data_IF_593568555159
#
_entry.id   IF_593568555159
#
_cell.length_a   1.000
_cell.length_b   1.000
_cell.length_c   1.000
_cell.angle_alpha   90.00
_cell.angle_beta   90.00
_cell.angle_gamma   90.00
#
_symmetry.space_group_name_H-M   'P 1'
#
loop_
_entity.id
_entity.type
_entity.pdbx_description
1 polymer ?
#
# COMPACT_ATOMS: atom_id res chain seq x y z
N UNK A 1 -6.23 -4.64 -6.17
CA UNK A 1 -5.48 -3.16 -7.02
C UNK A 1 -5.73 -3.36 -8.48
N UNK A 2 -6.61 -2.36 -9.01
CA UNK A 2 -6.19 -2.01 -10.43
C UNK A 2 -4.96 -1.63 -10.83
N UNK A 3 -4.04 -1.80 -10.90
CA UNK A 3 -2.43 -1.15 -11.58
C UNK A 3 -2.37 -1.26 -13.19
N UNK A 4 -2.49 0.11 -13.44
CA UNK A 4 -2.10 0.51 -14.74
C UNK A 4 -0.71 1.45 -14.55
N UNK A 5 -0.26 1.58 -16.66
CA UNK A 5 0.98 1.83 -16.40
C UNK A 5 0.96 3.01 -17.59
N UNK A 6 1.32 4.16 -17.60
CA UNK A 6 0.79 5.60 -18.41
C UNK A 6 2.03 6.58 -18.49
N UNK A 7 3.28 6.22 -18.41
CA UNK A 7 4.38 7.33 -18.24
C UNK A 7 4.46 8.66 -18.60
N UNK A 8 4.94 9.71 -18.40
CA UNK A 8 4.95 10.91 -18.68
C UNK A 8 5.81 11.78 -19.21
N UNK A 9 6.17 10.49 -20.28
CA UNK A 9 7.60 10.59 -21.14
C UNK A 9 7.89 12.37 -21.77
N UNK A 10 6.87 13.21 -21.55
CA UNK A 10 7.06 14.48 -22.10
C UNK A 10 6.80 15.27 -20.91
N UNK A 11 7.22 15.26 -19.73
CA UNK A 11 7.06 15.67 -18.46
C UNK A 11 9.01 15.75 -18.28
N UNK A 12 9.04 17.51 -17.35
CA UNK A 12 10.37 17.60 -17.50
C UNK A 12 11.16 16.91 -16.35
N UNK A 13 10.67 16.14 -15.50
CA UNK A 13 11.06 15.46 -14.61
C UNK A 13 11.14 14.08 -15.19
N UNK A 14 10.79 13.44 -15.92
CA UNK A 14 10.76 12.21 -16.54
C UNK A 14 12.10 12.33 -17.98
N UNK A 15 11.63 13.60 -18.18
CA UNK A 15 13.16 14.07 -19.22
C UNK A 15 14.62 14.38 -18.35
N UNK A 16 14.76 14.86 -17.37
CA UNK A 16 15.86 14.70 -16.54
C UNK A 16 16.45 13.77 -16.04
N UNK A 17 15.64 12.61 -16.35
CA UNK A 17 16.20 11.25 -15.91
C UNK A 17 16.91 10.89 -14.47
N UNK A 18 16.53 11.52 -12.83
CA UNK A 18 17.56 11.57 -12.44
C UNK A 18 17.09 9.86 -11.61
N UNK A 19 18.10 9.28 -11.38
CA UNK A 19 17.54 7.98 -10.18
C UNK A 19 17.74 8.52 -9.24
N UNK A 20 16.76 7.79 -8.54
CA UNK A 20 16.79 7.21 -6.67
C UNK A 20 16.92 5.90 -6.42
N UNK A 21 17.46 5.82 -5.25
CA UNK A 21 17.11 4.52 -4.56
C UNK A 21 15.55 4.57 -3.72
N UNK A 22 14.36 3.43 -4.07
CA UNK A 22 13.30 4.22 -3.07
C UNK A 22 13.67 3.54 -1.81
N UNK A 23 13.11 4.36 -0.84
CA UNK A 23 13.64 4.47 0.83
C UNK A 23 11.94 4.55 1.66
N UNK A 24 11.55 5.10 0.61
CA UNK A 24 9.82 5.51 1.37
C UNK A 24 8.96 5.60 0.20
N UNK A 25 7.70 6.02 0.81
CA UNK A 25 6.51 6.68 -0.12
C UNK A 25 6.09 7.51 0.83
N UNK A 26 5.34 8.26 -0.06
CA UNK A 26 4.72 9.60 0.54
C UNK A 26 3.76 9.42 -0.28
N UNK A 27 2.14 9.67 0.55
CA UNK A 27 0.97 9.90 0.28
C UNK A 27 0.53 11.42 -0.11
N UNK A 28 0.06 11.36 -1.45
CA UNK A 28 -0.47 12.78 -1.41
C UNK A 28 -1.83 12.80 -1.58
N UNK A 29 -2.99 13.94 -1.86
CA UNK A 29 -4.17 14.49 -2.42
C UNK A 29 -3.94 15.33 -3.37
N UNK A 30 -4.64 15.37 -4.40
CA UNK A 30 -4.09 16.57 -5.74
C UNK A 30 -4.86 17.82 -5.16
N UNK A 31 -5.59 18.07 -3.96
CA UNK A 31 -6.56 19.69 -3.18
C UNK A 31 -7.58 20.11 -4.62
N UNK A 32 -7.95 19.30 -5.20
CA UNK A 32 -8.90 19.76 -6.71
C UNK A 32 -9.83 18.54 -6.09
N UNK A 33 -11.53 19.49 -6.54
CA UNK A 33 -12.36 18.63 -6.98
C UNK A 33 -12.71 18.15 -8.08
N UNK A 34 -11.51 17.08 -8.67
CA UNK A 34 -11.94 16.01 -9.24
C UNK A 34 -11.33 14.93 -9.71
N UNK A 35 -12.25 13.88 -9.15
CA UNK A 35 -11.97 12.61 -9.13
C UNK A 35 -11.33 11.80 -10.29
N UNK A 36 -11.25 12.40 -11.32
CA UNK A 36 -11.02 11.55 -12.34
C UNK A 36 -9.73 11.56 -12.59
N UNK A 37 -8.89 10.52 -13.00
CA UNK A 37 -7.22 10.41 -13.69
C UNK A 37 -7.33 11.02 -14.76
N UNK A 38 -8.70 10.96 -15.72
CA UNK A 38 -7.97 11.50 -16.81
C UNK A 38 -7.43 13.19 -16.59
N UNK A 39 -8.09 14.31 -15.41
CA UNK A 39 -7.72 15.35 -15.02
C UNK A 39 -5.99 14.83 -15.58
N UNK A 40 -5.42 14.11 -14.73
CA UNK A 40 -3.65 14.03 -14.64
C UNK A 40 -2.76 13.17 -15.38
N UNK A 41 -3.84 12.32 -15.58
CA UNK A 41 -3.05 11.08 -16.73
C UNK A 41 -3.67 11.06 -17.98
N UNK A 42 -2.55 11.34 -19.08
CA UNK A 42 -2.68 11.34 -19.79
C UNK A 42 -1.82 11.07 -21.06
N UNK A 43 -1.44 10.51 -22.15
CA UNK A 43 -2.81 11.07 -23.48
C UNK A 43 -4.09 9.55 -22.72
N UNK A 44 -5.07 9.99 -23.55
CA UNK A 44 -6.26 8.65 -23.02
C UNK A 44 -5.25 7.39 -24.15
N UNK A 45 -5.51 6.34 -22.95
CA UNK A 45 -5.32 4.90 -22.79
C UNK A 45 -6.68 3.44 -23.47
N UNK A 46 -8.16 4.81 -24.34
CA UNK A 46 -8.68 3.94 -24.05
C UNK A 46 -9.88 3.56 -22.30
N UNK A 47 -9.15 3.62 -21.33
CA UNK A 47 -10.19 4.35 -20.29
C UNK A 47 -9.88 5.45 -19.11
N UNK A 48 -9.12 5.90 -19.45
CA UNK A 48 -8.79 7.65 -18.92
C UNK A 48 -9.87 7.98 -19.80
N UNK A 49 -10.61 8.71 -21.17
CA UNK A 49 -11.12 9.28 -21.56
C UNK A 49 -10.38 10.79 -21.21
N UNK A 50 -10.84 11.18 -22.86
CA UNK A 50 -9.67 12.37 -23.39
C UNK A 50 -9.41 13.65 -22.38
N UNK A 51 -8.35 13.77 -22.28
CA UNK A 51 -8.03 15.20 -21.02
C UNK A 51 -7.60 16.28 -22.36
N UNK A 52 -6.96 17.38 -22.41
CA UNK A 52 -6.25 18.37 -22.64
C UNK A 52 -5.26 18.90 -21.34
N UNK A 53 -5.72 18.43 -19.95
CA UNK A 53 -5.12 18.93 -18.41
C UNK A 53 -4.07 18.14 -17.99
N UNK A 54 -4.11 16.91 -18.55
CA UNK A 54 -2.91 16.11 -18.00
C UNK A 54 -1.45 16.55 -17.45
N UNK A 55 -0.84 15.41 -16.53
CA UNK A 55 0.88 15.69 -16.61
C UNK A 55 1.74 15.48 -17.18
N UNK A 56 1.32 14.60 -18.26
CA UNK A 56 1.87 14.40 -19.50
C UNK A 56 2.42 15.30 -20.45
N UNK A 57 3.28 16.78 -19.77
CA UNK A 57 3.09 18.00 -20.41
C UNK A 57 4.84 18.14 -19.88
N UNK A 58 5.42 18.98 -20.41
CA UNK A 58 6.64 19.52 -19.90
C UNK A 58 6.73 20.17 -18.90
N UNK A 59 5.49 20.92 -18.68
CA UNK A 59 5.32 21.76 -17.13
C UNK A 59 3.49 21.99 -17.32
N UNK A 60 3.34 20.86 -16.49
CA UNK A 60 1.99 20.80 -16.01
C UNK A 60 1.43 21.99 -15.57
N UNK A 61 0.39 22.73 -15.59
CA UNK A 61 -0.14 23.97 -15.01
C UNK A 61 0.67 25.18 -15.05
N UNK A 62 2.01 25.03 -15.98
CA UNK A 62 3.16 25.62 -16.00
C UNK A 62 4.44 25.33 -14.75
N UNK A 63 3.97 24.63 -14.21
CA UNK A 63 4.47 24.08 -12.98
C UNK A 63 5.59 22.58 -12.86
N UNK A 64 6.98 22.89 -12.20
CA UNK A 64 7.72 21.55 -12.11
C UNK A 64 7.29 20.54 -11.29
N UNK A 65 6.27 19.86 -11.91
CA UNK A 65 5.94 18.64 -10.93
C UNK A 65 5.69 17.51 -11.44
N UNK A 66 5.88 15.93 -10.77
CA UNK A 66 5.64 15.06 -11.36
C UNK A 66 5.61 13.97 -10.04
N UNK A 67 4.80 13.28 -10.06
CA UNK A 67 4.84 12.14 -9.35
C UNK A 67 5.08 10.51 -9.55
N UNK A 68 5.32 9.81 -8.76
CA UNK A 68 4.74 8.05 -9.74
C UNK A 68 3.81 7.74 -10.13
N UNK A 69 2.40 8.14 -9.29
CA UNK A 69 1.38 7.49 -9.43
C UNK A 69 0.46 8.61 -8.86
N UNK A 70 -0.86 8.18 -9.79
CA UNK A 70 -2.36 8.92 -9.37
C UNK A 70 -3.47 7.52 -9.07
N UNK A 71 -4.11 7.93 -8.23
CA UNK A 71 -5.04 7.52 -7.79
C UNK A 71 -6.59 8.08 -7.73
N UNK A 72 -7.23 7.49 -8.48
CA UNK A 72 -8.92 8.07 -9.01
C UNK A 72 -10.07 7.18 -9.79
N UNK A 73 -10.46 7.92 -10.51
CA UNK A 73 -12.20 7.42 -11.25
C UNK A 73 -11.09 7.41 -12.50
N UNK A 74 -11.95 6.28 -13.23
CA UNK A 74 -11.78 5.75 -14.85
C UNK A 74 -12.98 6.47 -15.37
N UNK A 75 -13.34 6.70 -16.95
CA UNK A 75 -14.15 7.26 -17.90
C UNK A 75 -15.53 6.41 -17.07
N UNK A 76 -15.22 4.88 -17.29
CA UNK A 76 -16.54 4.33 -16.89
C UNK A 76 -16.76 4.00 -15.39
N UNK A 77 -16.44 5.30 -14.30
CA UNK A 77 -16.65 5.30 -12.85
C UNK A 77 -15.82 4.22 -12.16
N UNK A 78 -15.12 3.64 -12.57
CA UNK A 78 -14.41 2.39 -11.42
C UNK A 78 -12.66 2.90 -11.57
N UNK A 79 -12.25 2.47 -10.05
CA UNK A 79 -10.87 3.20 -9.23
C UNK A 79 -10.15 2.15 -9.81
N UNK A 80 -8.65 3.11 -10.31
CA UNK A 80 -7.52 2.62 -10.40
C UNK A 80 -6.48 2.96 -10.04
N UNK A 81 -5.09 2.51 -10.51
CA UNK A 81 -3.92 3.38 -9.92
C UNK A 81 -2.87 3.49 -11.24
N UNK A 82 -2.74 4.37 -11.94
CA UNK A 82 -1.63 4.72 -12.40
C UNK A 82 -0.12 4.64 -12.06
N UNK A 83 0.85 3.98 -12.71
CA UNK A 83 2.25 4.52 -12.39
C UNK A 83 2.17 5.57 -13.47
N UNK A 84 3.00 6.36 -13.39
CA UNK A 84 3.65 7.31 -14.44
C UNK A 84 4.70 7.93 -14.03
N UNK A 85 5.81 7.67 -13.31
CA UNK A 85 7.33 7.58 -13.27
C UNK A 85 7.55 6.37 -13.15
N UNK A 86 8.40 6.07 -13.74
CA UNK A 86 9.55 4.74 -13.26
C UNK A 86 9.88 5.15 -11.51
N UNK A 87 10.09 3.92 -10.90
CA UNK A 87 9.61 3.48 -9.44
C UNK A 87 10.98 4.07 -8.60
N UNK A 88 12.18 4.22 -9.52
CA UNK A 88 13.78 4.14 -9.47
C UNK A 88 13.91 5.65 -10.04
N UNK A 89 12.96 6.42 -10.44
CA UNK A 89 12.96 7.87 -10.66
C UNK A 89 12.72 8.81 -9.74
N UNK A 90 13.76 9.97 -9.80
CA UNK A 90 13.64 10.82 -8.33
C UNK A 90 12.63 11.39 -9.45
N UNK A 91 11.13 11.54 -8.33
CA UNK A 91 9.88 12.59 -8.44
C UNK A 91 9.94 14.29 -8.31
N UNK A 92 9.08 14.67 -8.78
CA UNK A 92 9.12 16.21 -8.51
C UNK A 92 7.78 16.30 -7.31
N UNK A 93 7.60 15.96 -6.18
CA UNK A 93 6.28 15.90 -5.57
C UNK A 93 6.90 16.75 -4.08
N UNK A 94 7.35 16.65 -3.39
CA UNK A 94 7.48 16.91 -2.40
C UNK A 94 8.25 18.06 -1.81
N UNK A 95 8.58 19.14 -2.96
CA UNK A 95 9.21 20.37 -2.64
C UNK A 95 10.80 20.23 -1.87
N UNK A 96 10.86 19.13 -1.86
CA UNK A 96 12.25 19.00 -0.36
C UNK A 96 12.95 17.68 -0.67
N UNK A 97 14.09 17.14 0.10
CA UNK A 97 14.38 16.00 0.38
C UNK A 97 13.75 14.40 -0.22
N UNK A 98 12.74 14.83 0.62
CA UNK A 98 11.81 13.38 0.18
C UNK A 98 11.80 12.67 -1.45
N UNK A 99 11.91 13.99 -2.25
CA UNK A 99 12.09 13.51 -3.90
C UNK A 99 13.28 12.84 -4.39
N UNK A 100 14.19 12.62 -3.17
CA UNK A 100 15.53 11.80 -3.33
C UNK A 100 15.27 10.35 -3.42
N UNK A 101 14.10 10.17 -2.22
CA UNK A 101 14.09 8.76 -1.68
C UNK A 101 12.97 8.35 -1.88
N UNK A 102 11.47 8.80 -2.02
CA UNK A 102 10.48 8.76 -1.65
C UNK A 102 9.35 8.62 -3.20
N UNK A 103 8.82 7.31 -3.19
CA UNK A 103 7.97 7.35 -4.18
C UNK A 103 6.35 7.69 -3.52
N UNK A 104 6.30 9.03 -4.17
CA UNK A 104 4.69 10.08 -3.88
C UNK A 104 4.03 9.44 -5.20
N UNK A 105 2.82 9.11 -4.70
CA UNK A 105 1.40 9.50 -5.46
C UNK A 105 0.50 10.82 -4.70
N UNK A 106 -0.36 10.42 -5.86
CA UNK A 106 -1.70 11.75 -5.56
C UNK A 106 -2.92 10.93 -5.57
N UNK A 107 -3.74 10.82 -4.64
CA UNK A 107 -5.12 10.67 -4.53
C UNK A 107 -6.29 11.65 -5.33
N UNK A 108 -6.72 11.29 -6.35
CA UNK A 108 -7.58 12.42 -6.52
C UNK A 108 -8.83 12.47 -5.89
N UNK A 109 -8.56 14.25 -5.52
CA UNK A 109 -10.05 14.45 -4.11
C UNK A 109 -10.88 14.46 -5.30
N UNK A 110 -12.52 14.20 -4.62
CA UNK A 110 -14.07 15.04 -5.11
C UNK A 110 -14.02 16.23 -4.34
N UNK A 111 -15.26 16.47 -3.90
CA UNK A 111 -15.72 17.81 -3.24
C UNK A 111 -15.49 17.56 -1.58
N UNK A 112 -14.88 16.41 -1.26
CA UNK A 112 -14.54 15.62 -0.09
C UNK A 112 -15.76 15.63 0.99
N UNK A 113 -16.82 15.33 -0.01
CA UNK A 113 -17.81 14.85 0.75
C UNK A 113 -18.39 13.06 0.27
N UNK A 114 -18.08 13.00 -0.83
CA UNK A 114 -18.81 11.43 -0.70
C UNK A 114 -18.01 10.09 -0.12
N UNK A 115 -18.76 9.76 0.63
CA UNK A 115 -17.71 8.76 1.54
C UNK A 115 -17.84 7.05 0.69
N UNK A 116 -18.62 7.14 -0.35
CA UNK A 116 -18.50 6.10 -1.02
C UNK A 116 -17.26 5.84 -1.95
N UNK A 117 -17.03 7.09 -2.82
CA UNK A 117 -15.46 7.85 -3.49
C UNK A 117 -14.55 7.80 -2.35
N UNK A 118 -14.28 8.72 -1.53
CA UNK A 118 -13.01 8.14 -0.27
C UNK A 118 -13.04 6.66 -0.17
N UNK A 119 -14.31 5.75 0.32
CA UNK A 119 -13.92 4.33 0.83
C UNK A 119 -13.17 3.60 -0.36
N UNK A 120 -13.48 3.94 -1.74
CA UNK A 120 -12.86 3.26 -2.31
C UNK A 120 -11.27 3.54 -2.70
N UNK A 121 -11.51 4.78 -3.35
CA UNK A 121 -9.59 5.31 -3.26
C UNK A 121 -8.53 5.19 -2.22
N UNK A 122 -9.19 4.98 -0.94
CA UNK A 122 -8.53 4.86 0.08
C UNK A 122 -8.41 3.37 0.25
N UNK A 123 -9.25 2.49 0.02
CA UNK A 123 -9.06 0.90 -0.22
C UNK A 123 -7.69 0.54 -1.63
N UNK A 124 -7.92 1.47 -2.70
CA UNK A 124 -7.02 1.08 -3.49
C UNK A 124 -5.40 2.16 -3.22
N UNK A 125 -5.77 2.60 -2.54
CA UNK A 125 -4.27 3.25 -1.71
C UNK A 125 -3.63 2.53 -0.90
N UNK A 126 -4.51 1.78 -0.06
CA UNK A 126 -4.34 1.17 0.76
C UNK A 126 -3.28 -0.43 -0.04
N UNK A 127 -3.65 -0.78 -0.65
CA UNK A 127 -3.54 -2.04 -1.77
C UNK A 127 -2.27 -1.65 -2.29
N UNK A 128 -2.24 -0.21 -3.12
CA UNK A 128 -1.01 0.11 -3.84
C UNK A 128 0.10 0.28 -2.79
N UNK A 129 0.39 0.79 -1.48
CA UNK A 129 1.19 1.01 -0.84
C UNK A 129 1.33 0.10 0.03
N UNK A 130 0.94 -1.73 0.03
CA UNK A 130 1.30 -2.88 0.42
C UNK A 130 1.97 -3.29 -0.84
N UNK A 131 1.52 -3.14 -2.04
CA UNK A 131 2.44 -3.78 -3.26
C UNK A 131 3.89 -2.79 -3.27
N UNK A 132 3.65 -1.78 -2.79
CA UNK A 132 5.28 -0.55 -3.33
C UNK A 132 5.71 -1.13 -1.51
N UNK A 133 5.52 -1.26 -0.51
CA UNK A 133 5.95 -1.65 0.56
C UNK A 133 6.32 -3.25 0.54
N UNK A 134 6.35 -3.88 -0.12
CA UNK A 134 6.65 -5.11 -0.34
C UNK A 134 7.84 -5.53 -1.59
N UNK A 135 7.57 -4.35 -2.57
CA UNK A 135 8.73 -4.37 -3.90
C UNK A 135 9.61 -3.69 -3.80
N UNK A 136 9.84 -2.59 -2.67
CA UNK A 136 11.03 -2.31 -2.05
C UNK A 136 11.50 -2.50 -0.57
N UNK A 137 10.63 -3.42 0.18
CA UNK A 137 11.24 -3.50 1.77
C UNK A 137 10.65 -2.24 2.34
N UNK A 138 9.89 -1.37 2.15
CA UNK A 138 9.35 -0.42 2.75
C UNK A 138 8.75 -0.41 4.22
N UNK A 139 8.41 -0.45 5.65
CA UNK A 139 8.19 -0.64 6.56
C UNK A 139 6.74 0.27 6.38
N UNK A 140 5.55 -0.08 6.86
CA UNK A 140 4.20 0.26 6.78
C UNK A 140 4.39 1.46 8.14
N UNK A 141 5.41 2.09 8.33
CA UNK A 141 5.70 2.71 9.30
C UNK A 141 6.15 4.14 9.41
N UNK A 142 6.32 5.30 10.13
CA UNK A 142 7.46 6.72 10.01
C UNK A 142 8.84 5.69 10.23
N UNK A 143 9.51 6.24 9.39
CA UNK A 143 9.63 7.79 8.52
C UNK A 143 9.21 6.48 6.83
N UNK A 144 8.93 5.37 6.99
CA UNK A 144 8.87 4.82 5.41
C UNK A 144 7.93 5.43 4.92
N UNK A 145 6.72 5.36 5.56
CA UNK A 145 5.20 5.27 4.59
C UNK A 145 4.89 6.80 5.55
N UNK A 146 4.49 7.99 4.66
CA UNK A 146 4.31 8.70 5.06
C UNK A 146 3.45 10.08 4.32
N UNK A 147 2.38 11.02 5.12
CA UNK A 147 1.95 12.00 4.29
C UNK A 147 2.82 13.19 4.30
N UNK A 148 2.48 14.47 2.74
CA UNK A 148 2.57 15.58 2.98
C UNK A 148 3.05 16.50 4.37
N UNK A 149 2.41 16.34 4.62
CA UNK A 149 2.30 17.28 5.90
C UNK A 149 3.17 16.29 7.06
N UNK A 150 3.36 15.19 7.16
CA UNK A 150 4.31 14.33 8.04
C UNK A 150 5.89 15.06 7.40
N UNK A 151 5.72 14.88 5.65
CA UNK A 151 7.29 15.08 5.52
C UNK A 151 7.58 16.66 5.94
N UNK A 152 6.47 17.50 5.46
CA UNK A 152 6.83 18.86 6.22
C UNK A 152 7.12 18.97 7.79
N UNK A 153 6.96 18.55 8.49
CA UNK A 153 7.29 18.43 9.89
C UNK A 153 8.47 17.08 10.16
N UNK A 154 9.12 16.79 9.21
CA UNK A 154 10.77 16.00 9.41
C UNK A 154 11.61 16.86 8.78
N UNK A 155 11.24 18.04 7.88
CA UNK A 155 12.20 18.53 7.45
C UNK A 155 12.69 17.80 6.34
N UNK A 156 11.34 17.17 5.21
CA UNK A 156 11.88 16.63 3.98
C UNK A 156 11.09 16.77 3.16
N UNK A 157 9.69 17.98 3.17
CA UNK A 157 8.75 18.50 2.32
C UNK A 157 8.51 20.08 2.15
N UNK A 158 7.89 20.26 1.86
CA UNK A 158 7.70 21.59 1.64
C UNK A 158 6.39 22.04 2.29
N UNK A 159 5.63 22.77 2.89
CA UNK A 159 4.58 22.83 3.79
C UNK A 159 2.88 22.98 3.16
N UNK A 160 2.66 21.34 3.06
CA UNK A 160 1.22 21.07 2.59
C UNK A 160 0.55 20.67 3.68
N UNK A 161 -1.19 20.23 3.38
CA UNK A 161 -1.87 19.97 4.35
C UNK A 161 -2.03 18.41 3.91
N UNK A 162 -2.11 18.12 2.73
CA UNK A 162 -2.41 16.42 2.08
C UNK A 162 -1.94 14.94 3.15
N UNK A 163 -2.51 14.15 3.68
CA UNK A 163 -3.81 14.30 2.54
C UNK A 163 -4.89 14.63 4.41
N UNK A 164 -3.88 15.06 5.48
CA UNK A 164 -4.36 15.38 6.62
C UNK A 164 -6.09 16.17 6.43
N UNK A 165 -5.97 17.13 5.32
CA UNK A 165 -7.42 17.86 5.34
C UNK A 165 -8.70 17.30 5.02
N UNK A 166 -8.15 16.18 4.47
CA UNK A 166 -9.58 15.27 4.07
C UNK A 166 -9.59 13.98 4.83
N UNK A 167 -8.38 13.31 5.09
CA UNK A 167 -8.72 12.14 5.86
C UNK A 167 -9.22 12.08 6.76
N UNK A 168 -9.40 12.64 8.12
CA UNK A 168 -10.17 12.99 9.51
C UNK A 168 -12.05 13.25 9.00
N UNK A 169 -11.54 13.48 8.14
CA UNK A 169 -13.62 14.16 7.25
C UNK A 169 -14.26 12.87 7.31
N UNK A 170 -13.75 11.61 7.34
CA UNK A 170 -13.88 10.45 6.99
C UNK A 170 -13.53 9.41 8.44
N UNK A 171 -13.26 9.67 9.20
CA UNK A 171 -12.70 9.09 10.35
C UNK A 171 -11.62 8.26 10.49
N UNK A 172 -10.60 8.19 9.15
CA UNK A 172 -9.16 8.33 9.19
C UNK A 172 -8.38 9.49 9.19
N UNK A 173 -6.85 8.36 9.85
CA UNK A 173 -5.59 9.40 9.91
C UNK A 173 -4.38 9.04 9.02
N UNK A 174 -3.41 8.79 9.36
CA UNK A 174 -2.22 8.24 8.43
C UNK A 174 -2.07 7.02 9.40
N UNK A 175 -2.17 7.36 10.78
CA UNK A 175 -1.93 5.47 11.79
C UNK A 175 -2.87 4.88 11.13
N UNK A 176 -4.03 5.19 11.32
CA UNK A 176 -5.09 4.24 10.57
C UNK A 176 -4.73 3.56 8.95
N UNK A 177 -4.30 4.43 8.39
CA UNK A 177 -3.99 3.84 7.06
C UNK A 177 -2.57 3.48 7.02
N UNK A 178 -1.69 3.93 7.82
CA UNK A 178 -0.25 2.41 8.03
C UNK A 178 -0.62 1.24 8.54
N UNK A 179 -1.61 1.35 9.59
CA UNK A 179 -2.41 0.04 10.45
C UNK A 179 -3.32 -0.75 8.75
N UNK A 180 -3.98 -0.34 8.21
CA UNK A 180 -4.57 -0.94 6.74
C UNK A 180 -3.44 -1.70 6.16
N UNK A 181 -2.22 -0.42 5.40
CA UNK A 181 -1.68 -1.19 4.92
C UNK A 181 -0.36 -2.44 5.22
N UNK A 182 -0.28 -2.46 6.66
CA UNK A 182 0.21 -3.40 7.14
C UNK A 182 -0.83 -4.56 7.32
N UNK A 183 -2.07 -4.44 7.51
CA UNK A 183 -2.73 -5.34 7.33
C UNK A 183 -3.05 -6.62 6.10
N UNK A 184 -3.02 -5.13 4.81
CA UNK A 184 -3.42 -5.74 3.46
C UNK A 184 -1.94 -6.53 3.33
N UNK A 185 -0.46 -6.07 3.57
CA UNK A 185 1.13 -6.82 3.33
C UNK A 185 0.36 -7.94 3.94
N UNK A 186 0.36 -8.06 4.75
CA UNK A 186 0.41 -9.33 5.92
C UNK A 186 -0.84 -10.55 5.27
N UNK A 187 -1.86 -10.13 4.47
CA UNK A 187 -2.78 -10.73 3.69
C UNK A 187 -2.93 -10.91 2.31
N UNK A 188 -1.87 -10.26 1.89
CA UNK A 188 -0.88 -10.85 0.16
C UNK A 188 -0.06 -11.62 0.74
N UNK A 189 0.98 -11.54 1.72
CA UNK A 189 1.99 -12.95 2.28
C UNK A 189 0.97 -14.14 2.65
N UNK A 190 -0.17 -14.69 3.64
CA UNK A 190 -0.71 -14.96 3.28
C UNK A 190 -1.65 -15.93 2.10
N UNK A 191 -2.21 -15.00 1.45
CA UNK A 191 -2.55 -15.71 -0.34
C UNK A 191 -1.34 -15.92 -0.94
N UNK A 192 -0.21 -15.66 -0.55
CA UNK A 192 1.09 -16.11 -1.75
C UNK A 192 1.98 -17.00 -1.00
N UNK A 193 1.34 -17.24 -0.02
CA UNK A 193 1.85 -18.73 0.71
C UNK A 193 1.79 -20.08 0.09
N UNK A 194 2.39 -20.84 -0.08
CA UNK A 194 1.65 -22.17 -0.39
C UNK A 194 0.79 -22.72 0.56
N UNK A 195 -0.28 -23.71 0.22
CA UNK A 195 -1.27 -24.21 1.23
C UNK A 195 -0.96 -24.92 2.08
N UNK A 196 -1.31 -24.47 3.16
CA UNK A 196 -0.43 -25.34 4.66
C UNK A 196 -1.05 -27.02 4.16
N UNK A 197 0.11 -27.55 4.26
CA UNK A 197 -0.17 -29.40 4.19
C UNK A 197 -1.11 -29.53 5.43
N UNK A 198 -2.07 -30.92 5.14
CA UNK A 198 -2.92 -31.10 6.57
C UNK A 198 -2.19 -31.03 7.70
N UNK A 199 -1.04 -31.56 7.89
CA UNK A 199 -0.47 -31.90 8.97
C UNK A 199 0.00 -30.25 9.82
N UNK A 200 0.16 -29.46 9.02
CA UNK A 200 0.76 -27.52 9.77
C UNK A 200 -0.82 -27.32 9.81
N UNK A 201 -1.57 -27.64 9.13
CA UNK A 201 -3.08 -26.85 9.58
C UNK A 201 -3.76 -27.71 11.34
N UNK A 202 -3.57 -28.95 11.23
CA UNK A 202 -3.48 -29.88 12.33
C UNK A 202 -2.77 -29.50 13.51
N UNK A 203 -1.32 -29.05 13.31
CA UNK A 203 -0.52 -28.53 14.26
C UNK A 203 -1.14 -26.85 14.91
N UNK A 204 -1.12 -25.78 14.22
CA UNK A 204 -1.88 -24.72 14.34
C UNK A 204 -3.21 -24.37 14.68
N UNK A 205 -4.20 -25.46 14.50
CA UNK A 205 -5.53 -26.05 15.02
C UNK A 205 -5.30 -26.05 16.52
N UNK A 206 -4.15 -27.33 16.93
CA UNK A 206 -3.73 -27.63 18.51
C UNK A 206 -3.14 -26.21 19.45
N UNK A 207 -2.35 -25.49 18.56
CA UNK A 207 -2.09 -24.78 19.05
C UNK A 207 -2.69 -23.53 19.58
N UNK A 208 -3.49 -23.13 18.59
CA UNK A 208 -4.73 -22.30 18.67
C UNK A 208 -5.58 -22.71 20.17
N UNK A 209 -5.61 -23.69 20.22
CA UNK A 209 -6.66 -24.41 21.45
C UNK A 209 -5.82 -24.78 22.42
N UNK A 210 -4.53 -24.53 22.48
CA UNK A 210 -3.84 -24.86 23.75
C UNK A 210 -3.61 -26.08 24.10
N UNK A 211 -3.80 -27.01 23.20
CA UNK A 211 -3.75 -28.43 23.30
C UNK A 211 -1.93 -28.65 23.34
N UNK A 212 -1.64 -28.06 22.92
CA UNK A 212 -0.31 -28.07 22.10
C UNK A 212 0.52 -26.87 22.16
N UNK A 213 1.55 -26.71 22.50
CA UNK A 213 2.89 -25.14 22.97
C UNK A 213 4.00 -25.79 22.32
N UNK A 214 4.39 -26.42 21.55
CA UNK A 214 5.55 -26.65 20.79
C UNK A 214 5.14 -26.77 19.20
N UNK A 215 4.95 -25.97 18.39
CA UNK A 215 4.82 -26.46 17.03
C UNK A 215 5.72 -27.35 16.09
N UNK A 216 6.87 -26.41 16.47
CA UNK A 216 8.02 -27.34 16.06
C UNK A 216 8.05 -28.72 16.04
N UNK A 217 7.90 -29.19 17.04
CA UNK A 217 8.45 -30.76 17.64
C UNK A 217 6.82 -31.25 16.69
N UNK A 218 5.81 -30.76 16.85
CA UNK A 218 4.64 -31.48 16.91
C UNK A 218 4.29 -31.73 14.74
N UNK A 219 5.12 -30.68 14.33
CA UNK A 219 4.94 -30.91 12.89
C UNK A 219 6.36 -32.03 12.16
N UNK A 220 7.42 -31.58 13.13
CA UNK A 220 7.95 -33.22 13.26
C UNK A 220 7.96 -34.58 13.20
N UNK A 221 6.96 -34.33 14.38
CA UNK A 221 6.34 -35.93 14.80
C UNK A 221 4.99 -35.80 13.66
N UNK A 222 4.46 -35.15 13.07
CA UNK A 222 3.28 -35.38 11.95
C UNK A 222 4.16 -35.58 10.65
N UNK A 223 4.92 -35.37 10.48
CA UNK A 223 5.78 -35.49 9.05
C UNK A 223 6.67 -36.17 9.26
N UNK A 224 6.28 -37.70 10.16
CA UNK A 224 7.78 -38.60 10.38
C UNK A 224 9.03 -38.16 10.84
N UNK A 225 9.60 -37.03 10.80
CA UNK A 225 11.28 -36.56 11.34
C UNK A 225 11.51 -36.66 12.58
N UNK A 226 10.82 -37.08 13.16
CA UNK A 226 11.03 -37.27 14.79
C UNK A 226 9.57 -38.38 15.30
N UNK A 227 10.21 -39.49 16.54
CA UNK A 227 9.07 -39.92 17.04
C UNK A 227 8.44 -39.48 18.17
N UNK A 228 7.17 -39.26 18.30
CA UNK A 228 6.92 -38.71 19.57
C UNK A 228 6.84 -39.38 21.10
N UNK A 229 8.05 -38.33 21.90
CA UNK A 229 7.79 -38.85 23.19
C UNK A 229 6.64 -39.37 24.17
N UNK A 230 6.63 -40.11 24.88
CA UNK A 230 5.60 -40.70 25.19
C UNK A 230 5.50 -39.95 26.55
N UNK A 231 6.06 -39.20 26.57
CA UNK A 231 5.49 -38.14 27.86
C UNK A 231 4.69 -37.37 27.56
N UNK A 232 5.24 -36.56 26.35
CA UNK A 232 4.42 -35.68 25.18
C UNK A 232 3.18 -36.10 24.79
N UNK A 233 3.02 -37.22 24.22
CA UNK A 233 1.73 -38.26 23.77
C UNK A 233 0.48 -38.10 25.13
N UNK A 234 1.02 -38.45 26.06
CA UNK A 234 -0.11 -38.47 27.40
C UNK A 234 -0.07 -36.83 27.81
N UNK A 235 0.76 -35.59 27.76
CA UNK A 235 0.80 -34.59 27.68
C UNK A 235 -0.31 -34.01 26.70
N UNK A 236 -0.20 -34.00 25.44
CA UNK A 236 -1.73 -33.73 24.91
C UNK A 236 -2.92 -34.69 24.84
N UNK A 237 -2.66 -35.38 25.15
CA UNK A 237 -3.83 -36.36 25.75
C UNK A 237 -5.05 -36.04 26.98
N UNK A 238 -4.12 -35.55 27.70
CA UNK A 238 -4.81 -34.61 29.52
C UNK A 238 -4.96 -33.30 28.65
N UNK A 239 -4.58 -32.48 27.99
CA UNK A 239 -5.09 -31.09 27.65
C UNK A 239 -5.98 -31.30 26.61
N UNK A 240 -6.29 -32.56 25.57
CA UNK A 240 -7.14 -32.48 25.03
C UNK A 240 -8.38 -33.15 25.92
N UNK A 241 -8.36 -33.56 26.70
CA UNK A 241 -9.12 -34.30 27.93
C UNK A 241 -9.83 -32.93 28.56
N UNK A 242 -9.02 -31.96 28.96
CA UNK A 242 -9.71 -31.02 30.47
C UNK A 242 -10.30 -30.14 28.79
N UNK A 243 -10.13 -29.87 27.57
CA UNK A 243 -10.69 -29.17 26.96
C UNK A 243 -12.30 -29.69 26.52
N UNK A 244 -12.34 -30.49 25.94
CA UNK A 244 -13.67 -31.90 26.05
C UNK A 244 -14.56 -31.54 27.18
N UNK A 245 -13.89 -31.21 28.54
CA UNK A 245 -14.72 -31.23 29.64
C UNK A 245 -15.03 -29.57 29.89
N UNK A 246 -15.09 -28.86 29.22
CA UNK A 246 -15.44 -27.19 29.51
C UNK A 246 -16.08 -26.81 28.64
#
# INVERSE_FOLDING_TARGET
>A
MDLRKLLFTKNNCYIASVKMKPAGIMVHSTGANNPYLRRYVGPDDGYLGASANHWNTARPDGREVCVHGFIGRLANGNIAAYQTLPWDMRGWHAGGKANDSYIGFEICEDGLTDPLYFGKVYQEAVEFCAYLCKAYGVKPEKPGLICHSEGCALGLASNHADVMHWFPKFGKSMDTFRADVKKELLSQEAAGAPPKTPEEAAVDGAMLTGIITDRVYWLNVLTGKTVADKLYIRYLMENASKKINK
#
